data_IF_181089161953
#
_entry.id   IF_181089161953
#
_cell.length_a   1.000
_cell.length_b   1.000
_cell.length_c   1.000
_cell.angle_alpha   90.00
_cell.angle_beta   90.00
_cell.angle_gamma   90.00
#
_symmetry.space_group_name_H-M   'P 1'
#
loop_
_entity.id
_entity.type
_entity.pdbx_description
1 polymer ?
#
# COMPACT_ATOMS: atom_id res chain seq x y z
N UNK A 1 -19.01 -39.53 6.02
CA UNK A 1 -17.44 -39.18 5.61
C UNK A 1 -16.71 -37.70 6.27
N UNK A 2 -16.37 -37.85 7.56
CA UNK A 2 -16.03 -36.56 8.38
C UNK A 2 -14.65 -35.90 7.61
N UNK A 3 -15.17 -34.96 7.12
CA UNK A 3 -13.88 -34.00 6.27
C UNK A 3 -12.77 -33.76 7.35
N UNK A 4 -11.78 -34.60 7.64
CA UNK A 4 -10.66 -34.41 8.70
C UNK A 4 -10.27 -32.53 7.97
N UNK A 5 -10.63 -31.22 9.26
CA UNK A 5 -10.46 -30.42 8.89
C UNK A 5 -8.35 -30.30 8.95
N UNK A 6 -8.13 -30.18 7.94
CA UNK A 6 -6.73 -30.07 7.46
C UNK A 6 -6.58 -28.18 7.79
N UNK A 7 -5.83 -28.17 9.34
CA UNK A 7 -4.68 -27.09 9.51
C UNK A 7 -4.07 -26.75 8.72
N UNK A 8 -4.71 -25.58 7.62
CA UNK A 8 -3.28 -25.56 6.90
C UNK A 8 -2.26 -24.03 7.48
N UNK A 9 -1.16 -24.32 7.90
CA UNK A 9 -0.37 -23.42 8.55
C UNK A 9 -0.30 -22.38 8.37
N UNK A 10 -0.79 -21.26 9.61
CA UNK A 10 -0.72 -19.90 8.68
C UNK A 10 0.51 -19.54 8.79
N UNK A 11 1.19 -19.36 7.30
CA UNK A 11 2.68 -18.80 7.12
C UNK A 11 2.17 -17.27 7.20
N UNK A 12 2.68 -16.57 8.56
CA UNK A 12 3.28 -15.16 8.25
C UNK A 12 4.06 -14.86 7.08
N UNK A 13 3.84 -14.27 6.08
CA UNK A 13 4.33 -13.62 5.39
C UNK A 13 5.01 -12.36 5.89
N UNK A 14 6.32 -12.14 5.75
CA UNK A 14 7.37 -10.83 6.16
C UNK A 14 7.00 -9.67 5.16
N UNK A 15 6.12 -9.63 4.20
CA UNK A 15 6.29 -8.73 3.10
C UNK A 15 5.93 -7.30 3.88
N UNK A 16 5.24 -7.53 4.82
CA UNK A 16 4.84 -5.85 5.57
C UNK A 16 5.59 -5.38 6.05
N UNK A 17 7.17 -6.40 6.36
CA UNK A 17 8.24 -5.76 7.14
C UNK A 17 9.00 -5.25 6.16
N UNK A 18 9.17 -5.44 4.92
CA UNK A 18 10.22 -5.07 3.87
C UNK A 18 10.07 -3.68 3.35
N UNK A 19 9.01 -3.09 3.40
CA UNK A 19 8.15 -1.82 2.90
C UNK A 19 8.78 -0.55 4.27
N UNK A 20 8.43 -1.07 5.35
CA UNK A 20 9.35 0.63 6.04
C UNK A 20 10.62 0.39 6.51
N UNK A 21 11.20 -0.84 6.59
CA UNK A 21 12.34 -0.75 6.33
C UNK A 21 13.38 -0.32 5.29
N UNK A 22 12.82 -0.24 3.88
CA UNK A 22 13.45 -0.25 2.95
C UNK A 22 12.93 1.75 2.55
N UNK A 23 12.07 2.17 3.18
CA UNK A 23 12.06 3.33 3.72
C UNK A 23 12.40 4.32 4.77
N UNK A 24 13.16 3.34 5.92
CA UNK A 24 13.75 3.57 6.82
C UNK A 24 15.30 3.69 6.16
N UNK A 25 15.85 3.20 5.21
CA UNK A 25 16.78 2.72 5.07
C UNK A 25 17.06 4.14 3.87
N UNK A 26 16.12 3.81 2.78
CA UNK A 26 16.43 5.27 1.95
C UNK A 26 16.38 6.65 2.90
N UNK A 27 15.82 6.62 3.64
CA UNK A 27 15.21 8.05 4.18
C UNK A 27 16.55 8.45 4.94
N UNK A 28 17.24 7.41 5.65
CA UNK A 28 18.85 7.51 6.20
C UNK A 28 19.31 8.14 5.10
N UNK A 29 19.93 7.04 4.15
CA UNK A 29 20.70 7.74 3.35
C UNK A 29 20.24 9.23 2.71
N UNK A 30 19.46 9.92 2.55
CA UNK A 30 19.41 10.82 1.63
C UNK A 30 19.56 11.87 3.21
N UNK A 31 19.04 11.44 4.12
CA UNK A 31 19.56 12.21 5.35
C UNK A 31 20.94 12.36 5.41
N UNK A 32 21.61 11.47 5.42
CA UNK A 32 22.71 11.98 5.75
C UNK A 32 23.88 12.67 4.35
N UNK A 33 23.23 11.84 3.48
CA UNK A 33 23.98 12.65 2.01
C UNK A 33 23.93 13.89 1.88
N UNK A 34 22.27 14.77 2.69
CA UNK A 34 22.46 16.32 2.28
C UNK A 34 22.28 16.89 3.83
N UNK A 35 22.37 16.34 4.51
CA UNK A 35 23.04 16.50 5.67
C UNK A 35 24.59 16.78 5.63
N UNK A 36 25.25 15.92 5.28
CA UNK A 36 26.88 16.33 5.00
C UNK A 36 27.10 17.31 4.20
N UNK A 37 26.86 17.09 2.92
CA UNK A 37 26.61 18.60 1.64
C UNK A 37 26.54 19.73 2.35
N UNK A 38 25.32 20.11 3.16
CA UNK A 38 25.19 21.36 4.22
C UNK A 38 26.03 22.06 4.48
N UNK A 39 26.85 20.79 5.73
CA UNK A 39 28.05 20.75 6.23
C UNK A 39 28.94 21.21 5.55
N UNK A 40 29.37 20.77 4.80
CA UNK A 40 30.71 20.59 3.66
C UNK A 40 30.45 22.33 3.16
N UNK A 41 29.21 22.66 2.73
CA UNK A 41 29.24 23.81 2.19
C UNK A 41 29.10 24.96 3.26
N UNK A 42 28.90 24.97 4.23
CA UNK A 42 29.22 25.51 5.51
C UNK A 42 30.35 25.86 5.79
N UNK A 43 31.26 24.41 5.75
CA UNK A 43 32.78 24.74 6.17
C UNK A 43 33.80 24.97 5.19
N UNK A 44 33.18 25.69 3.67
CA UNK A 44 34.09 25.50 2.75
C UNK A 44 33.78 27.55 3.16
N UNK A 45 32.81 27.58 3.55
CA UNK A 45 32.83 29.24 3.72
C UNK A 45 33.38 29.87 5.34
N UNK A 46 34.78 28.95 5.52
CA UNK A 46 35.59 29.20 6.70
C UNK A 46 34.76 29.58 7.93
N UNK A 47 33.44 29.05 7.96
CA UNK A 47 32.93 28.91 9.48
C UNK A 47 32.75 28.36 10.33
N UNK A 48 32.81 29.04 11.54
CA UNK A 48 33.23 28.29 13.09
C UNK A 48 32.60 27.15 12.88
N UNK A 49 33.29 26.01 13.69
CA UNK A 49 32.63 24.81 14.30
C UNK A 49 31.03 24.74 14.83
N UNK A 50 30.94 25.79 15.58
CA UNK A 50 29.94 25.79 16.29
C UNK A 50 28.35 25.96 14.74
N UNK A 51 28.56 26.98 14.20
CA UNK A 51 27.60 27.25 12.87
C UNK A 51 27.46 25.98 12.09
N UNK A 52 28.63 25.23 11.58
CA UNK A 52 28.71 23.98 10.98
C UNK A 52 27.86 22.94 11.83
N UNK A 53 27.68 22.94 13.04
CA UNK A 53 26.85 22.09 13.73
C UNK A 53 25.57 22.55 13.66
N UNK A 54 25.16 23.83 14.05
CA UNK A 54 23.96 24.40 13.78
C UNK A 54 23.45 23.98 12.52
N UNK A 55 24.33 24.33 11.37
CA UNK A 55 23.66 24.29 10.09
C UNK A 55 23.21 22.56 9.91
N UNK A 56 24.14 21.70 10.55
CA UNK A 56 23.26 20.25 10.18
C UNK A 56 22.42 19.65 10.98
N UNK A 57 22.15 20.16 12.21
CA UNK A 57 20.86 19.93 13.27
C UNK A 57 19.88 20.34 12.49
N UNK A 58 20.08 21.89 11.85
CA UNK A 58 18.88 22.27 10.89
C UNK A 58 18.44 21.70 9.88
N UNK A 59 19.37 21.24 9.01
CA UNK A 59 19.15 20.49 7.79
C UNK A 59 19.10 19.35 8.49
N UNK A 60 19.26 18.57 9.13
CA UNK A 60 18.56 17.47 9.95
C UNK A 60 17.36 17.48 10.32
N UNK A 61 16.63 18.22 10.79
CA UNK A 61 15.36 18.76 11.45
C UNK A 61 14.44 18.93 10.08
N UNK A 62 14.56 20.11 9.49
CA UNK A 62 14.71 20.30 8.03
C UNK A 62 13.68 19.35 6.84
N UNK A 63 14.87 18.16 7.44
CA UNK A 63 14.97 17.13 6.28
C UNK A 63 13.61 15.57 7.07
N UNK A 64 13.52 15.57 8.31
CA UNK A 64 12.94 14.97 9.00
C UNK A 64 11.55 15.50 8.82
N UNK A 65 11.19 16.69 8.98
CA UNK A 65 9.81 17.11 9.02
C UNK A 65 9.15 17.38 7.29
N UNK A 66 10.11 17.08 6.42
CA UNK A 66 9.65 17.44 4.75
C UNK A 66 9.61 15.68 4.46
N UNK A 67 10.56 14.70 5.15
CA UNK A 67 9.59 13.56 4.86
C UNK A 67 8.62 12.82 5.54
N UNK A 68 8.22 13.48 6.79
CA UNK A 68 7.24 13.33 7.36
C UNK A 68 5.69 14.02 7.10
N UNK A 69 5.97 15.17 6.56
CA UNK A 69 4.95 15.53 5.82
C UNK A 69 4.34 14.77 4.38
N UNK A 70 5.25 14.62 3.53
CA UNK A 70 5.48 13.98 2.51
C UNK A 70 4.79 12.32 2.09
N UNK A 71 4.79 11.70 3.75
CA UNK A 71 4.34 10.43 4.23
C UNK A 71 3.20 10.54 4.36
N UNK A 72 2.77 11.43 5.21
CA UNK A 72 1.07 11.79 5.58
C UNK A 72 0.71 12.24 4.47
N UNK A 73 1.22 13.26 3.88
CA UNK A 73 -0.01 13.58 2.37
C UNK A 73 -0.01 11.99 1.00
N UNK A 74 1.29 11.17 1.33
CA UNK A 74 0.87 10.09 0.28
C UNK A 74 0.05 9.51 0.71
N UNK A 75 0.20 8.77 2.17
CA UNK A 75 -0.87 7.74 2.81
C UNK A 75 -1.93 8.55 2.77
N UNK A 76 -2.58 9.86 3.35
CA UNK A 76 -3.73 10.03 2.88
C UNK A 76 -4.52 10.15 1.38
N UNK A 77 -3.40 10.54 0.63
CA UNK A 77 -4.23 10.51 -0.69
C UNK A 77 -4.39 8.91 -1.29
N UNK A 78 -3.27 7.92 -1.02
CA UNK A 78 -3.84 6.81 -1.13
C UNK A 78 -5.30 6.63 -0.47
N UNK A 79 -5.46 6.74 0.62
CA UNK A 79 -7.16 6.27 1.78
C UNK A 79 -8.01 6.97 0.86
N UNK A 80 -7.74 8.28 0.70
CA UNK A 80 -9.43 9.25 -0.16
C UNK A 80 -8.71 8.67 -1.99
N UNK A 81 -8.23 7.76 -2.49
CA UNK A 81 -8.42 7.55 -4.11
C UNK A 81 -8.97 6.15 -3.06
N UNK A 82 -8.39 5.06 -2.42
CA UNK A 82 -9.48 3.82 -1.95
C UNK A 82 -10.87 3.86 -1.79
N UNK A 83 -10.98 4.59 -0.62
CA UNK A 83 -12.20 5.28 -0.96
C UNK A 83 -12.76 5.49 -2.30
N UNK A 84 -12.61 6.36 -2.92
CA UNK A 84 -13.41 6.81 -4.05
C UNK A 84 -13.51 5.36 -4.44
N UNK A 85 -12.96 4.61 -4.55
CA UNK A 85 -12.82 3.29 -5.85
C UNK A 85 -14.28 2.48 -5.19
N UNK A 86 -13.92 2.59 -3.64
CA UNK A 86 -14.93 1.56 -2.87
C UNK A 86 -16.10 1.89 -3.05
N UNK A 87 -16.51 3.28 -3.11
CA UNK A 87 -17.09 3.79 -3.61
C UNK A 87 -18.13 3.58 -5.04
N UNK A 88 -16.95 3.93 -5.87
CA UNK A 88 -17.53 3.96 -7.06
C UNK A 88 -18.32 2.21 -7.47
N UNK A 89 -17.66 1.34 -7.04
CA UNK A 89 -17.75 -0.31 -6.92
C UNK A 89 -18.89 -0.77 -6.13
N UNK A 90 -19.22 0.01 -5.12
CA UNK A 90 -20.83 -0.31 -4.44
C UNK A 90 -21.84 0.50 -4.66
N UNK A 91 -21.88 1.23 -6.27
CA UNK A 91 -22.63 2.18 -6.91
C UNK A 91 -22.47 1.28 -7.94
N UNK A 92 -21.39 0.73 -9.31
CA UNK A 92 -21.73 -0.26 -9.78
C UNK A 92 -22.55 -1.23 -9.62
N UNK A 93 -22.17 -2.12 -8.48
CA UNK A 93 -22.49 -3.33 -7.59
C UNK A 93 -24.05 -3.40 -7.51
N UNK A 94 -24.34 -1.81 -7.23
CA UNK A 94 -25.50 -1.60 -6.96
C UNK A 94 -26.57 -1.46 -8.23
N UNK A 95 -25.87 -0.44 -9.15
CA UNK A 95 -26.28 -0.32 -10.55
C UNK A 95 -26.58 -1.57 -11.42
N UNK A 96 -25.68 -2.32 -11.64
CA UNK A 96 -25.46 -3.62 -12.63
C UNK A 96 -24.40 -4.42 -12.17
N UNK A 97 -25.62 -5.24 -10.95
CA UNK A 97 -25.53 -6.48 -10.28
C UNK A 97 -24.57 -7.87 -11.62
N UNK A 98 -25.28 -7.77 -12.82
CA UNK A 98 -25.18 -8.83 -13.94
C UNK A 98 -23.91 -8.65 -14.42
N UNK A 99 -23.56 -7.65 -14.81
CA UNK A 99 -22.54 -7.02 -15.20
C UNK A 99 -21.03 -7.04 -14.28
N UNK A 100 -21.50 -6.77 -13.22
CA UNK A 100 -20.33 -6.40 -12.09
C UNK A 100 -20.02 -7.96 -11.87
N UNK A 101 -21.23 -9.21 -11.51
CA UNK A 101 -20.62 -10.46 -11.63
C UNK A 101 -20.43 -11.46 -12.51
N UNK A 102 -20.30 -10.83 -13.74
CA UNK A 102 -18.98 -11.03 -15.44
C UNK A 102 -18.03 -10.94 -15.22
N UNK A 103 -17.77 -9.38 -14.82
CA UNK A 103 -16.58 -9.17 -14.25
C UNK A 103 -15.54 -9.52 -13.39
N UNK A 104 -15.97 -9.91 -12.48
CA UNK A 104 -15.63 -10.66 -11.26
C UNK A 104 -14.86 -12.35 -11.96
N UNK A 105 -16.05 -13.09 -12.49
CA UNK A 105 -16.10 -14.28 -13.82
C UNK A 105 -14.75 -14.00 -14.21
N UNK A 106 -14.49 -13.03 -14.97
CA UNK A 106 -13.38 -12.38 -16.31
C UNK A 106 -12.41 -12.56 -15.85
N UNK A 107 -12.32 -11.95 -14.14
CA UNK A 107 -10.49 -12.32 -13.10
C UNK A 107 -10.13 -13.66 -13.51
N UNK A 108 -11.11 -14.41 -12.48
CA UNK A 108 -10.79 -16.29 -12.79
C UNK A 108 -10.69 -17.02 -14.01
N UNK A 109 -11.21 -16.16 -14.78
CA UNK A 109 -10.65 -17.08 -16.23
C UNK A 109 -9.05 -16.31 -16.25
N UNK A 110 -8.81 -15.65 -16.46
CA UNK A 110 -7.70 -14.31 -16.56
C UNK A 110 -6.92 -15.43 -15.70
N UNK A 111 -7.15 -15.97 -14.46
CA UNK A 111 -6.42 -16.62 -13.71
C UNK A 111 -6.05 -17.99 -14.38
N UNK A 112 -6.89 -18.80 -15.20
CA UNK A 112 -6.79 -19.96 -15.53
C UNK A 112 -8.00 -20.95 -15.72
N UNK A 113 -9.28 -20.28 -14.82
CA UNK A 113 -10.18 -20.72 -14.84
C UNK A 113 -11.02 -21.09 -16.12
N UNK A 114 -11.62 -22.58 -16.44
CA UNK A 114 -12.92 -22.25 -17.34
C UNK A 114 -13.90 -21.00 -17.26
N UNK A 115 -14.48 -20.92 -18.23
CA UNK A 115 -16.00 -19.87 -18.17
C UNK A 115 -16.75 -20.57 -16.89
N UNK A 116 -16.94 -21.73 -17.16
CA UNK A 116 -18.23 -21.98 -16.51
C UNK A 116 -17.77 -22.32 -14.88
N UNK A 117 -17.13 -22.40 -14.88
CA UNK A 117 -16.36 -22.81 -13.10
C UNK A 117 -16.00 -21.35 -12.90
N UNK A 118 -15.50 -20.13 -13.74
CA UNK A 118 -15.24 -19.34 -12.98
C UNK A 118 -16.80 -18.52 -12.38
N UNK A 119 -17.74 -18.45 -13.20
CA UNK A 119 -19.17 -17.94 -13.47
C UNK A 119 -19.61 -18.71 -11.59
N UNK A 120 -19.36 -20.08 -11.76
CA UNK A 120 -19.87 -20.76 -10.27
C UNK A 120 -19.25 -19.72 -9.26
N UNK A 121 -18.04 -19.65 -8.80
CA UNK A 121 -17.03 -19.21 -8.64
C UNK A 121 -17.50 -17.62 -7.81
N UNK A 122 -17.46 -16.97 -9.03
CA UNK A 122 -18.07 -15.39 -8.94
C UNK A 122 -19.37 -15.39 -8.26
N UNK A 123 -20.60 -16.16 -8.34
CA UNK A 123 -21.82 -16.48 -8.06
C UNK A 123 -21.52 -16.64 -6.29
N UNK A 124 -20.87 -17.93 -5.73
CA UNK A 124 -20.84 -18.07 -4.25
C UNK A 124 -19.66 -16.95 -3.62
N UNK A 125 -18.95 -16.34 -4.25
CA UNK A 125 -18.04 -15.20 -3.69
C UNK A 125 -19.25 -13.91 -3.19
N UNK A 126 -20.05 -13.59 -3.95
CA UNK A 126 -20.89 -12.80 -4.66
C UNK A 126 -22.06 -13.11 -3.04
N UNK A 127 -22.21 -14.65 -2.86
CA UNK A 127 -23.38 -14.60 -2.19
C UNK A 127 -22.92 -14.61 -1.13
N UNK A 128 -21.71 -14.57 -0.56
CA UNK A 128 -21.10 -14.42 0.58
C UNK A 128 -20.75 -13.26 0.92
N UNK A 129 -20.11 -12.18 0.25
CA UNK A 129 -19.63 -11.18 0.51
C UNK A 129 -19.39 -10.81 -0.98
N UNK A 130 -20.21 -9.92 -1.66
CA UNK A 130 -20.05 -9.34 -2.53
C UNK A 130 -18.95 -8.40 -2.71
N UNK A 131 -19.13 -7.06 -2.01
CA UNK A 131 -18.42 -6.09 -2.30
C UNK A 131 -16.96 -6.71 -1.66
N UNK A 132 -16.52 -7.53 -0.98
CA UNK A 132 -15.10 -8.04 -0.55
C UNK A 132 -14.83 -8.75 -1.50
N UNK A 133 -15.37 -9.25 -2.18
CA UNK A 133 -14.87 -10.21 -3.37
C UNK A 133 -14.15 -9.08 -4.33
N UNK A 134 -15.30 -8.36 -4.98
CA UNK A 134 -14.50 -7.23 -5.52
C UNK A 134 -13.51 -6.36 -5.20
N UNK A 135 -13.08 -5.48 -4.03
CA UNK A 135 -12.25 -5.09 -3.07
C UNK A 135 -10.78 -5.77 -3.21
N UNK A 136 -10.98 -7.15 -3.00
CA UNK A 136 -9.95 -7.86 -2.94
C UNK A 136 -9.28 -8.48 -4.36
N UNK A 137 -10.12 -9.31 -5.07
CA UNK A 137 -9.27 -9.46 -6.20
C UNK A 137 -9.59 -8.42 -7.84
N UNK A 138 -10.48 -7.57 -7.60
CA UNK A 138 -10.84 -6.49 -8.78
C UNK A 138 -9.67 -5.04 -7.92
N UNK A 139 -9.34 -4.54 -6.93
CA UNK A 139 -9.09 -3.31 -6.74
C UNK A 139 -7.74 -4.01 -5.49
N UNK A 140 -7.78 -5.19 -5.20
CA UNK A 140 -6.51 -5.61 -4.49
C UNK A 140 -6.37 -4.60 -3.18
N UNK A 141 -7.69 -4.46 -2.53
CA UNK A 141 -7.59 -3.89 -1.51
C UNK A 141 -8.33 -5.10 -0.34
N UNK A 142 -7.25 -5.34 0.33
CA UNK A 142 -7.33 -6.20 1.49
C UNK A 142 -8.31 -5.71 2.82
N UNK A 143 -9.47 -6.41 3.20
CA UNK A 143 -9.80 -5.68 4.52
C UNK A 143 -9.26 -6.29 5.71
N UNK A 144 -8.07 -7.04 5.68
CA UNK A 144 -7.51 -7.73 6.63
C UNK A 144 -6.10 -7.00 6.97
N UNK A 145 -6.16 -5.18 6.54
CA UNK A 145 -5.45 -4.76 6.57
C UNK A 145 -5.60 -3.49 7.54
#
# INVERSE_FOLDING_TARGET
MEMERTTVPNEMHRSGRAGWLRAAVLGSDDAIVSTASIMIGVAASSASKGTILVAGVAGLVAGAMSMAVGEYVSVSSQRDAQQADIRRENLELSGQPQAELCELAMIYVKRGLEMDLAMKVAEQLSAHDRLGAHMRDELGIDQAA
#
